data_IF_475511701715
#
_entry.id   IF_475511701715
#
_cell.length_a   1.000
_cell.length_b   1.000
_cell.length_c   1.000
_cell.angle_alpha   90.00
_cell.angle_beta   90.00
_cell.angle_gamma   90.00
#
_symmetry.space_group_name_H-M   'P 1'
#
loop_
_entity.id
_entity.type
_entity.pdbx_description
1 polymer ?
#
# COMPACT_ATOMS: atom_id res chain seq x y z
N UNK A 1 -9.43 -7.78 -12.93
CA UNK A 1 -8.56 -8.72 -11.76
C UNK A 1 -8.86 -8.17 -10.38
N UNK A 2 -9.59 -9.00 -9.57
CA UNK A 2 -9.82 -8.68 -8.76
C UNK A 2 -8.79 -9.68 -7.12
N UNK A 3 -8.64 -8.51 -6.60
CA UNK A 3 -7.40 -9.21 -5.45
C UNK A 3 -8.26 -9.19 -4.23
N UNK A 4 -8.17 -10.34 -3.49
CA UNK A 4 -8.40 -10.29 -2.27
C UNK A 4 -7.07 -10.25 -0.77
N UNK A 5 -7.43 -9.29 -0.15
CA UNK A 5 -6.27 -9.38 0.91
C UNK A 5 -6.34 -10.33 1.74
N UNK A 6 -5.67 -11.03 2.33
CA UNK A 6 -5.47 -12.35 3.43
C UNK A 6 -5.68 -11.42 4.60
N UNK A 7 -5.21 -10.71 4.98
CA UNK A 7 -4.74 -10.10 6.21
C UNK A 7 -5.83 -8.44 6.17
N UNK A 8 -6.38 -8.31 7.72
CA UNK A 8 -6.34 -6.81 7.81
C UNK A 8 -5.02 -5.54 7.61
N UNK A 9 -3.82 -6.34 7.96
CA UNK A 9 -2.34 -5.53 7.82
C UNK A 9 -2.44 -5.48 6.36
N UNK A 10 -2.75 -4.51 6.12
CA UNK A 10 -2.39 -4.20 4.32
C UNK A 10 -0.81 -4.22 4.07
N UNK A 11 -0.15 -4.17 5.35
CA UNK A 11 1.05 -4.07 4.55
C UNK A 11 2.34 -5.59 5.11
N UNK A 12 1.32 -5.72 5.96
CA UNK A 12 1.58 -7.84 6.34
C UNK A 12 0.28 -8.49 5.49
N UNK A 13 0.55 -8.97 4.15
CA UNK A 13 -0.92 -9.24 3.59
C UNK A 13 -0.25 -9.83 1.90
N UNK A 14 -1.11 -10.91 1.88
CA UNK A 14 -0.91 -11.53 0.91
C UNK A 14 -2.16 -11.08 -0.57
N UNK A 15 -1.75 -10.68 -1.63
CA UNK A 15 -2.82 -10.02 -2.70
C UNK A 15 -3.20 -11.53 -3.62
N UNK A 16 -4.57 -11.88 -3.15
CA UNK A 16 -4.91 -13.40 -3.96
C UNK A 16 -5.62 -13.21 -4.93
N UNK A 17 -5.35 -13.58 -6.48
CA UNK A 17 -6.47 -13.08 -7.20
C UNK A 17 -7.43 -14.04 -6.68
N UNK A 18 -8.87 -13.80 -6.99
CA UNK A 18 -9.86 -14.28 -6.44
C UNK A 18 -10.09 -15.54 -7.51
N UNK A 19 -10.36 -15.16 -9.10
CA UNK A 19 -10.27 -15.84 -10.23
C UNK A 19 -9.69 -17.04 -9.99
N UNK A 20 -8.09 -17.24 -9.77
CA UNK A 20 -7.56 -18.67 -9.60
C UNK A 20 -6.81 -19.19 -8.16
N UNK A 21 -7.30 -18.17 -7.47
CA UNK A 21 -6.60 -18.44 -5.78
C UNK A 21 -5.46 -18.00 -5.88
N UNK A 22 -4.53 -17.63 -6.92
CA UNK A 22 -3.30 -17.72 -6.86
C UNK A 22 -3.11 -16.62 -5.76
N UNK A 23 -1.76 -16.41 -5.40
CA UNK A 23 -1.29 -15.48 -4.86
C UNK A 23 -0.25 -14.51 -6.33
N UNK A 24 -0.48 -13.00 -6.20
CA UNK A 24 0.07 -11.73 -6.95
C UNK A 24 1.01 -11.63 -6.95
N UNK A 25 0.58 -10.58 -5.57
CA UNK A 25 1.59 -10.14 -4.29
C UNK A 25 1.20 -10.20 -2.79
N UNK A 26 2.94 -10.48 -2.21
CA UNK A 26 3.42 -11.34 -0.98
C UNK A 26 3.63 -9.62 -0.31
N UNK A 27 3.32 -8.88 0.37
CA UNK A 27 3.79 -7.82 1.37
C UNK A 27 3.87 -8.03 2.92
N UNK A 28 5.19 -7.84 3.14
CA UNK A 28 5.49 -8.00 4.33
C UNK A 28 6.54 -7.21 4.72
N UNK A 29 5.82 -6.55 6.31
CA UNK A 29 6.84 -5.56 7.14
C UNK A 29 7.88 -6.07 7.82
N UNK A 30 8.91 -5.64 8.00
CA UNK A 30 10.06 -6.46 8.83
C UNK A 30 10.12 -5.31 10.16
N UNK A 31 10.90 -5.35 11.22
CA UNK A 31 11.51 -4.26 12.19
C UNK A 31 13.07 -4.59 11.50
N UNK A 32 13.53 -3.48 11.01
CA UNK A 32 15.00 -3.50 10.74
C UNK A 32 16.10 -2.41 12.10
N UNK A 33 16.88 -2.86 12.42
CA UNK A 33 17.77 -2.30 13.03
C UNK A 33 17.52 -0.58 12.44
N UNK A 34 18.01 0.13 13.26
CA UNK A 34 18.23 2.00 12.75
C UNK A 34 19.97 1.88 12.98
N UNK A 35 19.87 2.66 12.68
CA UNK A 35 21.29 3.05 12.57
C UNK A 35 22.19 3.71 13.72
N UNK A 36 21.04 4.54 14.66
CA UNK A 36 21.57 4.57 16.01
C UNK A 36 20.33 4.23 16.98
N UNK A 37 21.24 3.22 18.06
CA UNK A 37 20.63 2.51 18.78
C UNK A 37 19.35 3.02 19.86
N UNK A 38 18.53 3.28 19.05
CA UNK A 38 16.53 3.32 19.50
C UNK A 38 15.52 3.84 18.97
N UNK A 39 16.32 3.37 17.71
CA UNK A 39 15.06 3.75 16.70
C UNK A 39 14.63 2.59 16.21
N UNK A 40 13.50 2.07 15.68
CA UNK A 40 12.60 1.24 15.49
C UNK A 40 13.10 1.48 14.10
N UNK A 41 13.41 0.84 13.54
CA UNK A 41 13.30 1.22 11.65
C UNK A 41 11.88 -0.05 11.54
N UNK A 42 11.11 0.10 10.22
CA UNK A 42 10.62 -0.85 9.79
C UNK A 42 10.82 -0.58 8.40
N UNK A 43 10.93 -1.47 7.47
CA UNK A 43 10.66 -2.09 5.92
C UNK A 43 9.65 -2.95 5.47
N UNK A 44 8.56 -2.15 4.65
CA UNK A 44 7.81 -3.13 3.95
C UNK A 44 8.86 -3.82 2.30
N UNK A 45 8.72 -5.16 2.44
CA UNK A 45 9.04 -6.06 1.04
C UNK A 45 7.80 -6.13 0.63
N UNK A 46 7.46 -5.56 -1.10
CA UNK A 46 6.39 -6.55 -2.03
C UNK A 46 7.17 -7.31 -2.80
N UNK A 47 6.91 -8.72 -2.99
CA UNK A 47 7.03 -9.58 -3.36
C UNK A 47 5.78 -9.67 -4.47
N UNK A 48 6.45 -10.39 -5.65
CA UNK A 48 5.51 -10.52 -7.19
C UNK A 48 5.28 -12.53 -5.85
N UNK A 49 4.47 -12.81 -7.47
CA UNK A 49 3.74 -14.45 -7.00
C UNK A 49 5.44 -15.18 -7.43
N UNK A 50 6.16 -14.82 -8.06
CA UNK A 50 7.40 -15.43 -7.99
C UNK A 50 8.55 -15.59 -6.69
N UNK A 51 8.17 -14.50 -5.97
CA UNK A 51 8.92 -14.36 -4.49
C UNK A 51 10.11 -13.25 -4.62
N UNK A 52 10.39 -12.79 -5.94
CA UNK A 52 11.25 -11.51 -6.36
C UNK A 52 10.55 -10.35 -6.02
N UNK A 53 11.42 -9.73 -5.25
CA UNK A 53 11.25 -8.42 -4.62
C UNK A 53 10.99 -7.17 -6.52
N UNK A 54 9.87 -6.74 -5.89
CA UNK A 54 9.85 -5.36 -7.18
C UNK A 54 8.92 -4.52 -6.23
N UNK A 55 9.30 -4.30 -4.83
CA UNK A 55 9.06 -2.83 -4.20
C UNK A 55 9.43 -2.80 -2.89
N UNK A 56 9.81 -1.93 -2.67
CA UNK A 56 10.37 -1.81 -1.45
C UNK A 56 10.07 -0.42 -0.36
N UNK A 57 9.27 -0.13 0.67
CA UNK A 57 9.07 1.07 1.63
C UNK A 57 9.83 1.13 3.12
N UNK A 58 10.55 1.72 2.71
CA UNK A 58 11.58 2.14 4.22
C UNK A 58 10.65 3.05 5.12
N UNK A 59 10.25 3.16 6.31
CA UNK A 59 9.57 3.78 6.97
C UNK A 59 10.41 3.85 8.01
N UNK A 60 9.78 5.37 8.99
CA UNK A 60 10.61 6.29 9.89
C UNK A 60 9.33 6.68 11.03
N UNK A 61 8.55 5.65 11.63
CA UNK A 61 7.12 5.51 12.42
C UNK A 61 6.09 5.16 11.44
N UNK A 62 5.31 6.06 10.85
CA UNK A 62 4.32 6.08 9.81
C UNK A 62 4.81 6.57 8.64
N UNK A 63 6.05 7.49 8.47
CA UNK A 63 6.01 8.03 7.52
C UNK A 63 6.95 7.18 6.60
N UNK A 64 6.56 7.20 5.30
CA UNK A 64 7.44 6.15 4.22
C UNK A 64 8.38 7.57 4.02
N UNK A 65 10.02 6.73 3.77
CA UNK A 65 10.80 8.06 3.41
C UNK A 65 11.72 7.71 2.39
N UNK A 66 11.69 6.22 2.01
CA UNK A 66 11.98 6.14 0.81
C UNK A 66 11.30 5.01 0.26
N UNK A 67 10.88 5.04 -1.26
CA UNK A 67 10.32 3.85 -1.30
C UNK A 67 10.40 3.62 -2.68
N UNK A 68 10.66 2.42 -3.21
CA UNK A 68 11.53 1.73 -4.35
C UNK A 68 10.67 0.84 -5.19
N UNK A 69 10.14 1.10 -6.08
CA UNK A 69 9.58 -0.02 -7.94
C UNK A 69 10.16 -0.33 -8.25
N UNK A 70 10.46 -1.72 -8.61
CA UNK A 70 11.39 -2.58 -9.41
C UNK A 70 12.87 -1.98 -9.06
N UNK A 71 13.67 -1.40 -10.29
CA UNK A 71 15.05 -1.07 -10.06
C UNK A 71 14.70 0.82 -10.08
N UNK A 72 14.08 1.02 -9.52
CA UNK A 72 13.67 2.98 -9.28
C UNK A 72 13.57 2.86 -8.44
N UNK A 73 14.59 4.03 -7.71
CA UNK A 73 14.30 4.67 -6.11
C UNK A 73 13.47 5.61 -6.29
N UNK A 74 12.25 6.01 -6.20
CA UNK A 74 11.03 6.63 -6.28
C UNK A 74 11.46 7.95 -5.20
N UNK A 75 11.88 7.55 -3.57
CA UNK A 75 11.95 8.41 -2.94
C UNK A 75 10.81 8.82 -2.15
N UNK A 76 10.30 9.93 -1.26
CA UNK A 76 9.02 9.52 -0.53
C UNK A 76 7.56 9.73 -1.06
N UNK A 77 6.55 10.37 -0.06
CA UNK A 77 5.47 10.56 -0.73
C UNK A 77 5.15 11.67 -1.64
N UNK A 78 6.05 12.87 -1.47
CA UNK A 78 6.24 13.68 -2.37
C UNK A 78 6.36 13.61 -3.68
N UNK A 79 7.41 12.86 -4.12
CA UNK A 79 7.92 11.83 -4.97
C UNK A 79 7.08 11.09 -6.06
N UNK A 80 6.55 10.39 -5.01
CA UNK A 80 5.74 9.18 -5.42
C UNK A 80 4.41 10.08 -6.52
N UNK A 81 4.01 10.79 -6.02
CA UNK A 81 2.71 11.75 -5.87
C UNK A 81 2.57 13.19 -7.28
N UNK A 82 4.10 13.42 -7.03
CA UNK A 82 4.49 14.84 -8.07
C UNK A 82 3.36 15.89 -6.89
N UNK A 83 4.15 16.07 -5.88
CA UNK A 83 3.22 16.76 -4.77
C UNK A 83 3.08 18.39 -5.26
N UNK A 84 3.43 18.92 -6.67
CA UNK A 84 3.18 20.19 -7.09
C UNK A 84 1.47 20.62 -7.45
N UNK A 85 1.06 19.85 -7.78
CA UNK A 85 -0.49 19.67 -8.19
C UNK A 85 -1.50 19.32 -7.32
N UNK A 86 -1.03 18.95 -6.08
CA UNK A 86 -2.05 18.40 -5.12
C UNK A 86 -3.57 19.10 -5.04
N UNK A 87 -4.46 18.70 -5.62
CA UNK A 87 -5.80 19.85 -5.15
C UNK A 87 -6.24 19.25 -3.59
N UNK A 88 -6.57 20.01 -2.73
CA UNK A 88 -7.29 19.66 -1.65
C UNK A 88 -8.73 19.81 -1.49
N UNK A 89 -10.03 19.10 -1.88
CA UNK A 89 -10.84 19.62 -1.82
C UNK A 89 -10.98 19.08 -0.32
N UNK A 90 -12.70 19.85 0.46
CA UNK A 90 -13.09 20.23 1.76
C UNK A 90 -13.30 18.30 1.99
N UNK A 91 -13.58 18.10 1.24
CA UNK A 91 -14.23 16.07 1.28
C UNK A 91 -13.73 15.21 0.18
N UNK A 92 -12.63 15.72 -0.46
CA UNK A 92 -11.88 14.90 -1.00
C UNK A 92 -10.39 15.39 -1.77
N UNK A 93 -9.62 14.35 -1.62
CA UNK A 93 -8.24 14.16 -2.35
C UNK A 93 -8.11 13.34 -3.70
N UNK A 94 -7.58 14.32 -4.89
CA UNK A 94 -7.44 14.25 -5.78
C UNK A 94 -5.79 14.42 -6.09
N UNK A 95 -5.46 13.38 -6.81
CA UNK A 95 -4.01 13.17 -6.53
C UNK A 95 -3.54 12.02 -8.64
N UNK A 96 -2.69 13.40 -9.43
CA UNK A 96 -2.92 12.40 -10.35
C UNK A 96 -1.26 11.35 -10.05
N UNK A 97 -1.14 10.37 -11.07
CA UNK A 97 -0.58 9.41 -11.07
C UNK A 97 0.82 10.11 -11.63
N UNK A 98 1.94 9.46 -11.41
CA UNK A 98 3.40 10.25 -11.51
C UNK A 98 3.40 9.22 -13.05
N UNK A 99 2.88 8.03 -13.57
CA UNK A 99 2.75 7.52 -14.47
C UNK A 99 1.74 7.90 -15.68
N UNK A 100 1.07 8.43 -15.54
CA UNK A 100 -0.04 9.24 -16.43
C UNK A 100 -0.95 10.26 -15.43
N UNK A 101 -0.81 11.85 -16.11
CA UNK A 101 -1.78 12.63 -15.56
C UNK A 101 -3.03 12.37 -16.29
N UNK A 102 -3.20 11.88 -17.02
CA UNK A 102 -4.81 11.21 -17.33
C UNK A 102 -5.85 10.37 -16.05
N UNK A 103 -4.67 9.89 -15.43
CA UNK A 103 -5.26 9.14 -14.47
C UNK A 103 -5.07 9.74 -13.04
N UNK A 104 -6.12 9.85 -12.42
CA UNK A 104 -6.32 10.67 -11.40
C UNK A 104 -6.82 9.71 -9.86
N UNK A 105 -5.89 9.28 -9.12
CA UNK A 105 -6.46 9.03 -7.73
C UNK A 105 -7.31 10.04 -6.88
N UNK A 106 -8.56 9.28 -6.77
CA UNK A 106 -9.62 9.98 -6.06
C UNK A 106 -9.36 9.19 -4.47
N UNK A 107 -9.74 10.01 -3.38
CA UNK A 107 -10.31 9.67 -2.03
C UNK A 107 -11.04 10.39 -1.14
N UNK A 108 -12.32 9.71 -0.79
CA UNK A 108 -13.07 10.29 0.38
C UNK A 108 -12.66 9.58 1.42
N UNK A 109 -13.41 9.81 2.50
CA UNK A 109 -13.17 9.31 3.45
C UNK A 109 -14.17 7.70 3.49
N UNK A 110 -14.65 7.14 2.21
CA UNK A 110 -15.57 5.86 2.03
C UNK A 110 -14.37 5.28 1.02
N UNK A 111 -14.28 6.34 0.00
CA UNK A 111 -13.54 5.06 -1.27
C UNK A 111 -12.36 6.09 -1.45
N UNK A 112 -11.63 4.67 -1.87
CA UNK A 112 -10.71 5.17 -2.44
C UNK A 112 -10.40 4.67 -4.15
N UNK A 113 -9.93 5.15 -5.26
CA UNK A 113 -10.44 5.05 -6.48
C UNK A 113 -9.49 5.43 -7.74
N UNK A 114 -9.27 5.14 -8.42
CA UNK A 114 -7.97 5.48 -9.93
C UNK A 114 -9.37 5.75 -10.52
N UNK A 115 -9.35 6.88 -11.22
CA UNK A 115 -10.30 7.36 -12.65
C UNK A 115 -9.47 7.39 -13.80
N UNK A 116 -9.35 7.35 -14.57
CA UNK A 116 -9.17 7.32 -16.13
C UNK A 116 -9.97 8.77 -16.14
N UNK A 117 -8.78 10.09 -16.66
CA UNK A 117 -10.36 11.33 -16.64
C UNK A 117 -10.86 11.25 -18.25
N UNK A 118 -10.23 10.65 -19.22
CA UNK A 118 -11.27 11.31 -20.51
C UNK A 118 -11.70 10.08 -20.53
N UNK A 119 -11.97 8.40 -20.28
CA UNK A 119 -13.25 8.25 -20.03
C UNK A 119 -14.21 7.99 -19.16
N UNK A 120 -13.54 8.45 -18.23
CA UNK A 120 -14.52 8.75 -16.83
C UNK A 120 -14.91 7.50 -16.54
N UNK A 121 -13.72 6.68 -16.74
CA UNK A 121 -13.46 4.97 -16.18
C UNK A 121 -13.56 4.54 -15.06
N UNK A 122 -13.57 4.18 -14.05
CA UNK A 122 -12.80 3.24 -12.87
C UNK A 122 -11.43 2.48 -13.15
N UNK A 123 -10.58 2.67 -12.80
CA UNK A 123 -9.70 1.83 -13.56
C UNK A 123 -9.07 0.93 -11.82
N UNK A 124 -9.06 1.51 -10.99
CA UNK A 124 -8.83 0.77 -9.78
C UNK A 124 -9.54 1.02 -8.66
N UNK A 125 -9.83 0.38 -7.82
CA UNK A 125 -10.92 0.45 -6.61
C UNK A 125 -10.64 -0.27 -5.35
N UNK A 126 -10.56 -0.01 -4.06
CA UNK A 126 -10.41 -0.66 -3.11
C UNK A 126 -11.35 -0.45 -2.10
N UNK A 127 -11.79 -1.56 -2.29
CA UNK A 127 -13.14 -2.44 -1.30
C UNK A 127 -12.87 -2.01 0.36
N UNK A 128 -13.29 -1.98 0.97
CA UNK A 128 -12.85 -2.27 2.13
C UNK A 128 -14.06 -2.53 3.11
N UNK A 129 -14.13 -3.47 4.12
CA UNK A 129 -15.14 -4.16 4.53
C UNK A 129 -16.43 -4.96 3.37
N UNK A 130 -15.70 -5.41 2.91
CA UNK A 130 -16.72 -6.53 1.75
C UNK A 130 -16.54 -7.35 2.17
N UNK A 131 -18.34 -8.01 2.54
CA UNK A 131 -18.41 -9.51 2.67
C UNK A 131 -17.87 -10.51 1.89
N UNK A 132 -17.68 -10.98 1.76
CA UNK A 132 -16.70 -12.70 0.83
C UNK A 132 -17.97 -12.10 -0.32
N UNK A 133 -17.70 -12.52 -1.44
CA UNK A 133 -18.37 -12.17 -3.08
C UNK A 133 -20.10 -12.67 -2.65
N UNK A 134 -20.74 -11.05 -2.53
CA UNK A 134 -21.52 -10.63 -3.32
C UNK A 134 -21.55 -9.18 -2.83
N UNK A 135 -21.41 -8.16 -3.64
CA UNK A 135 -20.82 -6.88 -3.69
C UNK A 135 -22.18 -6.16 -3.13
N UNK A 136 -22.36 -6.28 -1.76
CA UNK A 136 -22.94 -5.53 -0.54
C UNK A 136 -22.47 -4.90 0.45
N UNK A 137 -22.07 -3.86 1.00
CA UNK A 137 -21.23 -3.67 2.29
C UNK A 137 -21.48 -4.60 3.74
N UNK A 138 -20.51 -5.10 3.95
CA UNK A 138 -20.67 -5.72 5.10
C UNK A 138 -21.28 -4.79 6.47
N UNK A 139 -21.81 -5.76 7.01
CA UNK A 139 -23.12 -4.54 8.22
C UNK A 139 -22.32 -4.61 9.55
N UNK A 140 -20.82 -4.85 9.55
CA UNK A 140 -20.34 -4.72 10.90
C UNK A 140 -19.22 -4.36 10.68
N UNK A 141 -18.56 -2.55 11.18
CA UNK A 141 -17.22 -2.20 11.12
C UNK A 141 -16.07 -3.18 11.53
N UNK A 142 -15.04 -3.74 10.72
CA UNK A 142 -14.09 -4.39 11.72
C UNK A 142 -14.66 -5.93 11.05
N UNK A 143 -15.69 -6.53 10.62
CA UNK A 143 -15.72 -7.68 9.51
C UNK A 143 -15.86 -7.69 7.90
N UNK A 144 -15.67 -8.75 7.67
CA UNK A 144 -15.25 -8.76 6.04
C UNK A 144 -13.93 -8.63 5.73
N UNK A 145 -13.22 -8.70 4.26
CA UNK A 145 -12.39 -8.47 3.34
C UNK A 145 -11.99 -7.25 2.60
N UNK A 146 -10.54 -7.04 2.93
CA UNK A 146 -10.33 -5.80 1.76
C UNK A 146 -10.15 -6.68 0.42
N UNK A 147 -10.58 -6.01 -0.73
CA UNK A 147 -10.31 -5.84 -2.29
C UNK A 147 -9.77 -5.13 -3.35
N UNK A 148 -9.26 -5.54 -4.30
CA UNK A 148 -8.37 -4.42 -4.99
C UNK A 148 -8.78 -4.95 -6.27
N UNK A 149 -9.82 -3.91 -6.34
CA UNK A 149 -10.01 -3.81 -8.41
C UNK A 149 -9.41 -2.99 -8.66
N UNK A 150 -9.41 -4.30 -10.05
CA UNK A 150 -8.33 -3.48 -11.10
C UNK A 150 -8.83 -3.80 -12.62
N UNK A 151 -8.98 -2.51 -13.22
CA UNK A 151 -9.39 -2.81 -14.59
C UNK A 151 -7.81 -3.73 -15.14
N UNK A 152 -8.10 -3.93 -16.55
CA UNK A 152 -7.25 -4.49 -17.58
C UNK A 152 -6.77 -3.44 -17.79
N UNK A 153 -6.93 -2.54 -18.23
CA UNK A 153 -6.06 -1.27 -18.85
C UNK A 153 -5.01 -0.59 -18.32
N UNK A 154 -4.89 -0.67 -17.10
CA UNK A 154 -4.11 0.24 -16.12
C UNK A 154 -2.33 -0.42 -16.02
N UNK A 155 -2.70 -1.99 -16.63
CA UNK A 155 -1.58 -2.54 -16.68
C UNK A 155 -0.33 -2.72 -17.77
N UNK A 156 -1.76 -1.86 -18.83
CA UNK A 156 -0.53 -1.74 -20.15
C UNK A 156 0.53 -0.65 -19.63
N UNK A 157 -0.11 0.43 -19.00
CA UNK A 157 0.55 2.25 -18.99
C UNK A 157 1.54 1.46 -17.61
N UNK A 158 1.52 1.41 -16.32
CA UNK A 158 2.30 1.10 -15.52
C UNK A 158 2.01 -0.15 -14.60
N UNK A 159 3.32 -0.91 -14.43
CA UNK A 159 3.47 -1.98 -13.65
C UNK A 159 2.58 -1.96 -12.30
N UNK A 160 2.16 -3.18 -11.99
CA UNK A 160 0.96 -3.33 -11.11
C UNK A 160 1.25 -3.15 -10.11
N UNK A 161 3.02 -3.41 -9.75
CA UNK A 161 3.51 -2.74 -8.44
C UNK A 161 3.24 -1.57 -7.84
N UNK A 162 3.04 -0.53 -8.93
CA UNK A 162 3.49 0.89 -8.63
C UNK A 162 1.79 1.37 -8.32
N UNK A 163 0.81 0.59 -9.22
CA UNK A 163 -0.74 1.02 -9.16
C UNK A 163 -0.97 0.46 -7.03
N UNK A 164 -0.30 -0.81 -6.84
CA UNK A 164 -0.33 -0.62 -5.67
C UNK A 164 0.29 -0.25 -4.46
N UNK A 165 1.88 0.32 -5.08
CA UNK A 165 1.59 1.11 -3.76
C UNK A 165 1.76 2.64 -4.06
N UNK A 166 0.99 3.49 -4.42
CA UNK A 166 0.60 4.43 -4.68
C UNK A 166 -1.16 4.28 -4.16
N UNK A 167 -1.70 2.61 -4.14
CA UNK A 167 -2.84 2.92 -3.93
C UNK A 167 -2.48 2.73 -2.19
N UNK A 168 -1.60 1.91 -1.65
CA UNK A 168 -1.46 1.82 -0.02
C UNK A 168 -0.87 3.43 0.64
N UNK A 169 -0.07 3.71 -0.15
CA UNK A 169 0.19 5.15 0.00
C UNK A 169 -0.68 6.25 0.42
N UNK A 170 -1.76 6.56 -0.61
CA UNK A 170 -2.99 7.40 -0.56
C UNK A 170 -3.85 6.87 0.23
N UNK A 171 -3.85 5.54 0.79
CA UNK A 171 -4.67 5.05 1.50
C UNK A 171 -4.60 5.00 3.07
N UNK A 172 -3.06 5.66 3.37
CA UNK A 172 -1.75 6.26 4.70
C UNK A 172 -2.68 7.66 4.77
N UNK A 173 -2.51 8.28 3.61
CA UNK A 173 -2.59 9.75 3.24
C UNK A 173 -4.20 9.78 3.81
N UNK A 174 -5.01 9.01 2.78
CA UNK A 174 -6.74 9.20 3.03
C UNK A 174 -6.78 9.16 4.73
N UNK A 175 -6.36 8.02 4.95
CA UNK A 175 -6.51 7.83 7.04
C UNK A 175 -5.98 9.01 7.38
N UNK A 176 -5.18 9.98 7.82
CA UNK A 176 -4.67 11.09 8.07
C UNK A 176 -5.57 12.40 7.62
N UNK A 177 -5.73 12.24 6.68
CA UNK A 177 -6.87 13.11 6.09
C UNK A 177 -8.35 14.15 7.15
N UNK A 178 -8.64 12.53 6.61
CA UNK A 178 -9.98 12.44 7.14
C UNK A 178 -10.51 11.70 8.49
N UNK A 179 -9.32 11.79 9.77
CA UNK A 179 -9.51 10.71 11.07
C UNK A 179 -9.87 9.63 11.03
N UNK A 180 -9.47 8.57 10.08
CA UNK A 180 -10.01 7.39 10.11
C UNK A 180 -8.96 6.55 10.68
N UNK A 181 -9.15 5.42 11.30
CA UNK A 181 -8.23 4.54 12.34
C UNK A 181 -7.06 4.59 11.40
N UNK A 182 -5.60 4.61 12.15
CA UNK A 182 -4.65 5.18 11.19
C UNK A 182 -4.22 3.75 11.05
N UNK A 183 -3.41 3.12 10.22
CA UNK A 183 -2.45 1.85 9.80
C UNK A 183 -1.68 1.37 11.34
N UNK A 184 -2.34 0.57 11.72
CA UNK A 184 -1.30 -0.09 12.69
C UNK A 184 -0.60 -1.43 12.02
N UNK A 185 0.50 -1.29 11.89
CA UNK A 185 1.52 -2.27 12.19
C UNK A 185 0.88 -3.44 12.45
N UNK A 186 1.44 -4.85 12.57
CA UNK A 186 1.46 -5.52 13.68
C UNK A 186 2.48 -5.61 14.60
N UNK A 187 2.46 -6.04 15.80
CA UNK A 187 3.43 -6.07 16.83
C UNK A 187 4.43 -7.17 16.07
N UNK A 188 5.66 -6.94 16.17
CA UNK A 188 6.68 -8.18 15.36
C UNK A 188 6.41 -8.79 16.83
N UNK A 189 6.48 -10.49 15.96
CA UNK A 189 6.32 -11.33 15.94
C UNK A 189 7.47 -11.84 17.09
N UNK A 190 7.19 -12.47 18.71
CA UNK A 190 8.16 -12.96 19.64
C UNK A 190 9.69 -13.17 19.23
N UNK A 191 9.46 -13.90 17.94
CA UNK A 191 10.89 -14.27 16.98
C UNK A 191 11.69 -13.05 16.30
N UNK A 192 10.90 -12.05 15.62
CA UNK A 192 11.24 -11.02 15.18
C UNK A 192 11.97 -10.40 15.79
N UNK A 193 11.50 -10.23 17.09
CA UNK A 193 11.70 -9.23 18.81
C UNK A 193 12.86 -10.19 19.18
N UNK A 194 13.24 -11.32 19.11
CA UNK A 194 14.37 -12.75 19.34
C UNK A 194 15.61 -12.45 18.51
N UNK A 195 15.04 -12.48 17.26
CA UNK A 195 16.74 -11.82 16.25
C UNK A 195 16.63 -10.39 16.26
N UNK A 196 15.95 -9.32 16.49
CA UNK A 196 16.90 -7.93 16.17
C UNK A 196 17.35 -8.05 18.18
N UNK A 197 17.51 -8.77 18.76
CA UNK A 197 18.39 -9.27 20.42
C UNK A 197 19.54 -10.09 19.82
N UNK A 198 19.24 -10.71 18.75
CA UNK A 198 20.51 -12.04 18.97
C UNK A 198 21.70 -11.67 17.44
N UNK A 199 21.30 -10.35 16.74
CA UNK A 199 22.69 -9.94 16.04
C UNK A 199 23.83 -9.48 16.48
N UNK A 200 24.91 -9.73 16.53
CA UNK A 200 25.87 -9.70 17.30
C UNK A 200 26.43 -8.04 16.73
N UNK A 201 25.96 -7.47 17.93
CA UNK A 201 26.69 -5.93 17.69
C UNK A 201 28.41 -5.83 17.02
N UNK A 202 28.58 -5.19 15.67
CA UNK A 202 29.50 -5.01 15.03
C UNK A 202 30.23 -3.96 15.54
N UNK A 203 31.73 -4.12 16.45
CA UNK A 203 32.28 -3.32 17.29
C UNK A 203 32.99 -2.63 16.32
N UNK A 204 32.33 -1.27 15.80
CA UNK A 204 33.34 -0.12 15.21
C UNK A 204 34.51 -0.27 16.03
N UNK A 205 34.99 0.00 15.11
CA UNK A 205 36.60 0.32 15.71
C UNK A 205 37.05 1.84 15.40
#
# INVERSE_FOLDING_TARGET
>A
MLLKFTSQDLFDTALVDVSTGKPVFHLRTNVVPGPSSGLVRRQTEIRDGGGAIVGTIEWLGRVPQDIRLLDESVGGLVDLFASDTIQFIPKEISIPTRFDTEYIWTATPEALYLLDYDSDTRQAQLHTHAPALKATHAPIPGRGAAYLELSPHPLGLAPPVEILVSLLMLDVLRRGRFGLPPYAFAPPSRLQAAWSRLRPRRNTV
#
